data_IF_153826152187
#
_entry.id   IF_153826152187
#
_cell.length_a   1.000
_cell.length_b   1.000
_cell.length_c   1.000
_cell.angle_alpha   90.00
_cell.angle_beta   90.00
_cell.angle_gamma   90.00
#
_symmetry.space_group_name_H-M   'P 1'
#
loop_
_entity.id
_entity.type
_entity.pdbx_description
1 polymer ?
#
# COMPACT_ATOMS: atom_id res chain seq x y z
N UNK A 1 12.35 3.40 -16.75
CA UNK A 1 12.68 2.93 -15.11
C UNK A 1 11.77 1.95 -14.51
N UNK A 2 12.64 0.79 -14.10
CA UNK A 2 11.48 -0.08 -13.48
C UNK A 2 11.21 0.87 -12.07
N UNK A 3 10.19 1.51 -11.94
CA UNK A 3 9.17 2.09 -10.86
C UNK A 3 9.25 0.66 -9.76
N UNK A 4 10.00 0.67 -8.61
CA UNK A 4 9.82 0.00 -7.57
C UNK A 4 8.38 0.07 -7.15
N UNK A 5 7.18 -0.85 -7.17
CA UNK A 5 5.90 -0.38 -6.59
C UNK A 5 5.86 -0.37 -4.92
N UNK A 6 7.06 -1.17 -4.70
CA UNK A 6 7.09 -0.86 -3.03
C UNK A 6 8.37 0.17 -2.58
N UNK A 7 8.03 1.09 -2.04
CA UNK A 7 9.37 1.67 -1.30
C UNK A 7 9.29 2.28 -0.13
N UNK A 8 10.27 2.59 0.98
CA UNK A 8 10.34 3.35 2.07
C UNK A 8 9.71 1.86 2.99
N UNK A 9 10.04 0.67 2.97
CA UNK A 9 9.41 -0.35 4.03
C UNK A 9 10.18 -0.21 5.65
N UNK A 10 9.43 0.00 6.05
CA UNK A 10 9.62 -0.25 7.65
C UNK A 10 8.93 -1.27 8.42
N UNK A 11 9.53 -1.30 9.43
CA UNK A 11 9.12 -2.80 9.97
C UNK A 11 9.27 -2.46 11.73
N UNK A 12 8.14 -2.90 12.58
CA UNK A 12 8.07 -2.35 13.83
C UNK A 12 7.61 -3.51 14.59
N UNK A 13 7.66 -3.92 16.11
CA UNK A 13 7.59 -4.87 16.81
C UNK A 13 8.07 -6.36 16.63
N UNK A 14 8.58 -6.37 15.44
CA UNK A 14 9.58 -8.05 15.42
C UNK A 14 10.02 -8.47 16.82
N UNK A 15 10.66 -7.83 17.96
CA UNK A 15 11.19 -8.46 19.24
C UNK A 15 10.40 -9.03 20.25
N UNK A 16 9.34 -7.60 20.18
CA UNK A 16 7.77 -8.07 20.88
C UNK A 16 7.12 -9.00 20.36
N UNK A 17 7.37 -9.44 19.21
CA UNK A 17 5.91 -10.50 18.77
C UNK A 17 6.80 -11.42 18.94
N UNK A 18 8.04 -11.52 18.80
CA UNK A 18 8.68 -12.86 19.35
C UNK A 18 9.09 -13.81 20.37
N UNK A 19 8.90 -12.44 21.55
CA UNK A 19 8.44 -12.67 22.38
C UNK A 19 6.88 -13.25 23.18
N UNK A 20 6.27 -12.91 22.56
CA UNK A 20 4.72 -13.01 23.22
C UNK A 20 4.44 -14.17 22.18
N UNK A 21 4.84 -14.74 21.33
CA UNK A 21 4.88 -16.41 20.27
C UNK A 21 4.99 -17.34 21.68
N UNK A 22 6.42 -16.92 22.25
CA UNK A 22 6.20 -18.13 23.52
C UNK A 22 5.65 -18.14 24.63
N UNK A 23 4.51 -17.69 25.09
CA UNK A 23 3.79 -17.40 25.89
C UNK A 23 2.81 -18.94 26.34
N UNK A 24 2.31 -19.20 25.06
CA UNK A 24 1.88 -20.32 25.15
C UNK A 24 2.72 -21.96 25.35
N UNK A 25 3.70 -21.90 25.93
CA UNK A 25 4.70 -22.55 26.37
C UNK A 25 5.36 -22.22 27.77
N UNK A 26 4.85 -21.18 28.18
CA UNK A 26 5.71 -20.35 29.22
C UNK A 26 4.69 -20.73 30.58
N UNK A 27 5.18 -21.12 32.22
CA UNK A 27 4.36 -20.88 33.31
C UNK A 27 4.97 -19.22 34.00
N UNK A 28 5.76 -18.57 33.61
CA UNK A 28 6.31 -17.15 33.64
C UNK A 28 6.78 -16.73 32.65
N UNK A 29 5.85 -15.93 32.24
CA UNK A 29 6.17 -15.26 30.16
C UNK A 29 7.41 -14.05 30.65
N UNK A 30 7.48 -13.50 32.08
CA UNK A 30 8.49 -12.69 32.20
C UNK A 30 10.10 -13.50 31.78
N UNK A 31 10.07 -14.48 31.94
CA UNK A 31 11.55 -15.41 31.36
C UNK A 31 11.39 -15.43 29.98
N UNK A 32 10.42 -14.93 28.54
CA UNK A 32 10.91 -15.00 27.47
C UNK A 32 11.03 -13.74 27.17
N UNK A 33 12.05 -13.96 26.09
CA UNK A 33 13.16 -13.26 25.07
C UNK A 33 12.86 -13.03 23.51
N UNK A 34 12.71 -11.62 23.29
CA UNK A 34 12.46 -11.39 21.96
C UNK A 34 13.33 -12.00 20.93
N UNK A 35 14.17 -12.59 21.42
CA UNK A 35 14.92 -13.13 20.04
C UNK A 35 14.49 -14.44 19.24
N UNK A 36 15.18 -14.23 18.15
CA UNK A 36 14.54 -14.92 16.89
C UNK A 36 14.82 -16.36 17.82
N UNK A 37 14.28 -17.54 17.07
CA UNK A 37 14.17 -19.28 17.13
C UNK A 37 13.46 -19.88 16.24
N UNK A 38 14.66 -21.22 15.41
CA UNK A 38 13.86 -21.70 14.43
C UNK A 38 12.35 -22.30 14.86
N UNK A 39 12.13 -22.53 15.87
CA UNK A 39 10.34 -22.56 15.88
C UNK A 39 9.72 -21.62 15.86
N UNK A 40 10.38 -20.35 15.69
CA UNK A 40 9.37 -19.17 15.41
C UNK A 40 9.34 -18.82 13.96
N UNK A 41 10.05 -19.13 13.61
CA UNK A 41 10.21 -19.68 12.04
C UNK A 41 9.27 -20.57 11.83
N UNK A 42 8.92 -22.03 12.31
CA UNK A 42 8.40 -22.98 12.25
C UNK A 42 6.49 -22.10 12.47
N UNK A 43 6.51 -21.75 13.43
CA UNK A 43 4.80 -21.38 13.61
C UNK A 43 4.55 -20.10 12.54
N UNK A 44 5.27 -19.15 11.91
CA UNK A 44 5.11 -18.15 10.86
C UNK A 44 4.87 -19.08 9.43
N UNK A 45 5.09 -19.92 9.74
CA UNK A 45 5.23 -21.10 8.16
C UNK A 45 3.88 -21.93 8.57
N UNK A 46 3.15 -22.00 9.43
CA UNK A 46 2.62 -22.97 9.61
C UNK A 46 0.75 -22.49 8.95
N UNK A 47 0.65 -23.65 8.47
CA UNK A 47 -1.24 -23.19 7.77
C UNK A 47 -2.14 -22.29 8.26
N UNK A 48 -2.89 -21.72 7.44
CA UNK A 48 -4.02 -20.29 7.47
C UNK A 48 -4.99 -21.40 8.52
N UNK A 49 -5.06 -20.24 9.08
CA UNK A 49 -6.37 -20.53 10.64
C UNK A 49 -6.49 -21.70 11.54
N UNK A 50 -4.79 -22.08 11.90
CA UNK A 50 -4.31 -22.95 13.08
C UNK A 50 -4.10 -22.18 13.87
N UNK A 51 -4.23 -20.62 14.34
CA UNK A 51 -3.64 -19.34 15.27
C UNK A 51 -2.46 -20.02 15.99
N UNK A 52 -1.44 -20.56 15.69
CA UNK A 52 0.13 -20.38 15.56
C UNK A 52 0.56 -19.82 15.74
N UNK A 53 0.47 -18.75 13.97
CA UNK A 53 1.14 -17.97 13.68
C UNK A 53 0.32 -16.14 13.52
N UNK A 54 -0.68 -16.32 15.11
CA UNK A 54 -1.21 -14.74 15.74
C UNK A 54 -0.17 -13.89 15.76
N UNK A 55 1.04 -14.42 16.26
CA UNK A 55 1.91 -13.19 16.57
C UNK A 55 2.38 -12.69 16.03
N UNK A 56 2.05 -12.80 14.42
CA UNK A 56 2.43 -11.78 13.22
C UNK A 56 1.77 -10.79 12.86
N UNK A 57 0.61 -11.11 13.42
CA UNK A 57 -0.46 -9.91 13.83
C UNK A 57 0.71 -8.46 14.31
N UNK A 58 1.24 -8.57 15.65
CA UNK A 58 1.83 -7.69 16.17
C UNK A 58 3.37 -7.01 15.28
N UNK A 59 3.96 -7.79 14.31
CA UNK A 59 4.64 -7.52 13.66
C UNK A 59 4.26 -6.30 12.23
N UNK A 60 4.12 -5.06 12.55
CA UNK A 60 3.28 -4.03 11.91
C UNK A 60 4.40 -3.56 10.47
N UNK A 61 4.01 -3.15 8.76
CA UNK A 61 5.29 -2.99 8.61
C UNK A 61 4.06 -2.14 7.56
N UNK A 62 5.08 -0.78 7.26
CA UNK A 62 4.73 0.27 6.63
C UNK A 62 5.72 0.81 5.86
N UNK A 63 4.96 0.75 4.54
CA UNK A 63 5.77 1.18 3.18
C UNK A 63 5.03 2.49 2.56
N UNK A 64 5.52 3.01 1.03
CA UNK A 64 4.83 3.72 -0.02
C UNK A 64 4.28 2.47 -0.94
N UNK A 65 3.05 2.79 -1.58
CA UNK A 65 2.90 1.47 -2.35
C UNK A 65 2.50 2.50 -3.33
N UNK A 66 2.85 2.54 -4.59
CA UNK A 66 2.31 3.26 -5.92
C UNK A 66 1.57 2.38 -7.09
N UNK A 67 0.37 2.30 -7.25
CA UNK A 67 -0.71 1.71 -7.75
C UNK A 67 -1.50 2.82 -8.69
N UNK A 68 -2.08 1.76 -9.63
CA UNK A 68 -3.01 2.69 -10.76
C UNK A 68 -4.11 2.63 -9.85
N UNK A 69 -5.11 3.64 -10.29
CA UNK A 69 -6.56 4.08 -9.70
C UNK A 69 -7.50 2.99 -9.79
N UNK A 70 -7.33 1.78 -10.74
CA UNK A 70 -8.06 0.73 -10.91
C UNK A 70 -7.27 -0.24 -9.99
N UNK A 71 -5.61 -0.48 -9.68
CA UNK A 71 -5.35 -1.52 -8.70
C UNK A 71 -5.85 -0.98 -7.07
N UNK A 72 -5.77 0.07 -7.12
CA UNK A 72 -6.59 0.49 -5.69
C UNK A 72 -7.67 0.13 -5.63
N UNK A 73 -8.63 0.22 -6.41
CA UNK A 73 -10.09 -0.51 -6.06
C UNK A 73 -10.00 -2.11 -6.17
N UNK A 74 -9.31 -2.77 -6.13
CA UNK A 74 -8.68 -4.17 -6.18
C UNK A 74 -8.06 -4.35 -4.54
N UNK A 75 -7.10 -3.01 -4.15
CA UNK A 75 -6.72 -3.16 -3.29
C UNK A 75 -7.30 -2.82 -1.53
N UNK A 76 -8.61 -2.23 -1.86
CA UNK A 76 -8.96 -1.66 -0.92
C UNK A 76 -9.74 -2.92 -0.38
N UNK A 77 -10.43 -4.01 -0.80
CA UNK A 77 -10.99 -5.17 -0.53
C UNK A 77 -9.99 -5.59 0.61
N UNK A 78 -8.91 -5.69 0.72
CA UNK A 78 -7.88 -6.46 1.88
C UNK A 78 -8.32 -6.25 2.90
N UNK A 79 -8.63 -6.48 4.04
CA UNK A 79 -8.73 -5.71 5.54
C UNK A 79 -7.08 -5.94 6.17
N UNK A 80 -7.29 -5.13 7.07
CA UNK A 80 -5.66 -4.42 7.78
C UNK A 80 -4.46 -4.68 6.07
N UNK A 81 -5.21 -3.68 5.52
CA UNK A 81 -4.15 -3.24 4.70
C UNK A 81 -4.78 -1.80 4.00
N UNK A 82 -3.93 -1.33 5.34
CA UNK A 82 -4.64 0.12 5.17
C UNK A 82 -3.91 1.53 4.50
N UNK A 83 -4.95 2.27 3.92
CA UNK A 83 -4.28 3.73 3.67
C UNK A 83 -4.06 4.77 5.08
N UNK A 84 -2.54 5.16 4.90
CA UNK A 84 -2.45 5.76 6.26
C UNK A 84 -2.69 7.49 5.71
N UNK A 85 -2.18 7.71 4.26
CA UNK A 85 -2.15 9.10 3.59
C UNK A 85 -1.61 8.78 2.19
N UNK A 86 -2.61 9.22 1.27
CA UNK A 86 -2.22 9.11 -0.21
C UNK A 86 -2.49 10.60 -0.93
N UNK A 87 -1.69 10.34 -2.38
CA UNK A 87 -1.66 11.37 -3.03
C UNK A 87 -3.04 11.62 -3.72
N UNK A 88 -3.64 13.03 -3.85
CA UNK A 88 -5.08 13.25 -4.09
C UNK A 88 -5.11 13.56 -5.80
N UNK A 89 -6.18 13.08 -6.56
CA UNK A 89 -6.34 13.87 -7.91
C UNK A 89 -7.07 14.93 -7.53
N UNK A 90 -7.71 15.00 -6.68
CA UNK A 90 -8.93 16.23 -6.30
C UNK A 90 -7.75 17.88 -5.90
N UNK A 91 -6.59 17.56 -5.35
CA UNK A 91 -5.54 18.62 -4.94
C UNK A 91 -4.64 18.70 -5.88
N UNK A 92 -4.17 17.42 -6.42
CA UNK A 92 -3.00 17.77 -7.41
C UNK A 92 -2.95 17.17 -9.27
N UNK A 93 -4.10 17.12 -9.87
CA UNK A 93 -4.40 16.24 -11.20
C UNK A 93 -3.89 17.97 -11.89
N UNK A 94 -3.72 18.69 -11.69
CA UNK A 94 -3.81 19.88 -12.54
C UNK A 94 -2.35 20.58 -12.60
N UNK A 95 -1.40 19.85 -11.52
CA UNK A 95 -0.09 20.28 -11.54
C UNK A 95 0.96 18.65 -11.84
N UNK A 96 0.00 17.54 -12.17
CA UNK A 96 1.06 16.79 -12.12
C UNK A 96 1.56 16.48 -13.56
N UNK A 97 3.01 15.83 -13.38
CA UNK A 97 3.18 15.52 -14.90
C UNK A 97 2.91 14.28 -15.37
N UNK A 98 2.04 14.49 -16.26
CA UNK A 98 1.63 13.55 -17.20
C UNK A 98 2.16 12.55 -18.21
N UNK A 99 3.76 12.97 -18.54
CA UNK A 99 4.36 12.04 -18.87
C UNK A 99 5.23 10.60 -17.99
N UNK A 100 4.86 11.19 -16.90
CA UNK A 100 5.56 10.03 -15.78
C UNK A 100 4.44 9.27 -15.08
N UNK A 101 3.06 9.76 -14.76
CA UNK A 101 2.04 9.52 -14.24
C UNK A 101 1.19 8.66 -14.21
N UNK A 102 1.61 7.85 -15.54
CA UNK A 102 0.58 7.33 -16.06
C UNK A 102 1.36 5.88 -16.35
N UNK A 103 0.56 4.96 -16.03
CA UNK A 103 1.33 3.45 -16.56
C UNK A 103 1.11 3.35 -18.53
N UNK A 104 2.07 2.21 -18.38
CA UNK A 104 2.38 1.97 -20.07
C UNK A 104 1.44 1.35 -20.76
N UNK A 105 0.27 1.63 -20.23
CA UNK A 105 -1.07 0.93 -20.88
C UNK A 105 -1.83 2.13 -21.28
N UNK A 106 -1.72 3.37 -20.71
CA UNK A 106 -2.47 4.40 -20.95
C UNK A 106 -2.30 4.92 -22.60
N UNK A 107 -2.46 5.10 -23.38
CA UNK A 107 -2.37 5.58 -24.87
C UNK A 107 -2.02 7.02 -24.59
N UNK A 108 -1.50 7.31 -26.18
CA UNK A 108 -0.78 8.81 -26.14
C UNK A 108 -1.73 10.00 -26.82
N UNK A 109 -2.51 9.23 -27.57
CA UNK A 109 -4.14 10.05 -27.30
C UNK A 109 -4.92 10.59 -25.78
N UNK A 110 -5.01 9.14 -25.24
CA UNK A 110 -5.13 9.70 -23.73
C UNK A 110 -4.53 10.70 -23.13
N UNK A 111 -3.26 10.76 -23.14
CA UNK A 111 -2.23 11.43 -22.12
C UNK A 111 -2.62 12.71 -23.03
N UNK A 112 -2.53 13.38 -24.36
CA UNK A 112 -2.83 14.21 -25.17
C UNK A 112 -4.12 14.97 -24.27
N UNK A 113 -4.91 14.65 -24.47
CA UNK A 113 -5.97 14.25 -24.09
C UNK A 113 -5.89 15.68 -22.68
N UNK A 114 -5.61 14.85 -22.08
CA UNK A 114 -5.35 15.24 -20.52
C UNK A 114 -4.52 16.33 -20.26
N UNK A 115 -3.34 16.29 -21.12
CA UNK A 115 -2.98 17.81 -21.58
C UNK A 115 -3.58 19.05 -21.93
N UNK A 116 -4.18 18.89 -23.11
CA UNK A 116 -5.35 19.61 -23.47
C UNK A 116 -6.41 20.49 -22.20
N UNK A 117 -6.95 19.18 -21.35
CA UNK A 117 -7.41 19.79 -20.47
C UNK A 117 -7.06 20.33 -19.22
N UNK A 118 -5.39 19.76 -19.11
CA UNK A 118 -4.85 20.54 -17.91
C UNK A 118 -4.56 21.89 -18.74
N UNK A 119 -4.32 22.02 -19.45
CA UNK A 119 -3.87 23.72 -19.92
C UNK A 119 -4.94 24.81 -19.80
N UNK A 120 -6.43 24.05 -20.69
CA UNK A 120 -7.35 24.60 -20.84
C UNK A 120 -8.12 25.14 -18.85
N UNK A 121 -7.97 23.80 -18.02
CA UNK A 121 -8.08 24.44 -16.91
C UNK A 121 -7.00 25.52 -16.26
N UNK A 122 -5.72 25.21 -16.51
CA UNK A 122 -4.61 26.09 -15.93
C UNK A 122 -4.57 27.48 -16.43
N UNK A 123 -5.30 27.70 -17.90
CA UNK A 123 -5.58 29.08 -18.56
C UNK A 123 -7.02 30.11 -18.15
N UNK A 124 -7.79 29.04 -17.84
CA UNK A 124 -9.18 29.62 -17.28
C UNK A 124 -9.67 28.81 -16.35
N UNK A 125 -9.07 29.07 -14.59
CA UNK A 125 -9.16 28.04 -13.93
C UNK A 125 -11.04 27.82 -13.30
N UNK A 126 -11.86 27.29 -13.51
CA UNK A 126 -13.38 27.50 -13.34
C UNK A 126 -13.42 26.05 -12.88
N UNK A 127 -14.54 26.18 -12.24
CA UNK A 127 -15.51 24.81 -11.54
C UNK A 127 -15.33 23.71 -12.10
N UNK A 128 -16.10 23.90 -13.19
CA UNK A 128 -16.10 23.54 -14.84
C UNK A 128 -15.17 22.88 -15.40
N UNK A 129 -14.36 23.58 -15.91
CA UNK A 129 -13.14 23.26 -16.10
C UNK A 129 -12.10 22.17 -15.45
N UNK A 130 -11.74 22.39 -14.21
CA UNK A 130 -11.81 21.55 -13.31
C UNK A 130 -12.26 20.07 -13.27
N UNK A 131 -13.84 19.82 -13.24
CA UNK A 131 -14.84 18.49 -13.55
C UNK A 131 -14.20 18.37 -15.11
N UNK A 132 -14.41 18.62 -15.86
CA UNK A 132 -13.69 18.17 -17.00
C UNK A 132 -12.57 17.23 -16.78
N UNK A 133 -11.01 18.15 -16.04
CA UNK A 133 -9.72 17.11 -15.69
C UNK A 133 -9.49 16.35 -15.28
N UNK A 134 -10.80 16.14 -14.27
CA UNK A 134 -10.69 15.90 -12.99
C UNK A 134 -11.76 14.19 -13.28
N UNK A 135 -12.55 14.19 -14.10
CA UNK A 135 -13.74 13.30 -14.80
C UNK A 135 -13.04 12.53 -15.80
N UNK A 136 -12.31 13.01 -16.72
CA UNK A 136 -11.33 12.66 -17.97
C UNK A 136 -10.18 11.90 -17.52
N UNK A 137 -9.92 12.23 -16.46
CA UNK A 137 -8.57 10.90 -15.86
C UNK A 137 -8.82 9.57 -15.64
N UNK A 138 -8.15 9.03 -16.55
CA UNK A 138 -7.72 7.48 -16.86
C UNK A 138 -7.56 6.65 -15.52
N UNK A 139 -8.07 5.36 -15.41
CA UNK A 139 -7.90 4.71 -14.49
C UNK A 139 -6.44 4.06 -14.61
N UNK A 140 -5.76 4.51 -15.21
CA UNK A 140 -4.09 4.10 -15.63
C UNK A 140 -2.63 5.17 -15.01
N UNK A 141 -4.05 6.55 -14.00
CA UNK A 141 -3.30 7.26 -13.07
C UNK A 141 -2.69 6.29 -12.28
N UNK A 142 -1.19 6.62 -11.83
CA UNK A 142 -0.26 6.38 -10.91
C UNK A 142 -0.41 7.06 -9.47
N UNK A 143 -1.16 6.65 -8.70
CA UNK A 143 -1.18 7.59 -7.25
C UNK A 143 0.01 6.43 -6.40
N UNK A 144 0.62 7.14 -5.34
CA UNK A 144 0.76 6.63 -4.10
C UNK A 144 0.40 6.99 -2.77
N UNK A 145 0.43 5.77 -1.84
CA UNK A 145 0.05 5.83 -0.71
C UNK A 145 0.83 5.50 0.25
N UNK A 146 1.15 5.96 1.37
CA UNK A 146 1.61 5.68 2.62
C UNK A 146 0.71 4.41 3.46
N UNK A 147 1.22 3.14 3.24
CA UNK A 147 0.49 1.70 3.75
C UNK A 147 0.69 1.43 5.00
N UNK A 148 -0.13 1.26 5.59
CA UNK A 148 0.18 0.27 7.05
C UNK A 148 -0.48 -1.75 7.03
N UNK A 149 0.01 -2.37 7.33
CA UNK A 149 -0.23 -3.93 7.29
C UNK A 149 0.34 -4.63 8.16
N UNK A 150 -0.07 -6.08 8.40
CA UNK A 150 1.03 -6.49 9.45
C UNK A 150 1.11 -7.74 8.48
N UNK A 151 2.23 -8.42 9.15
CA UNK A 151 3.02 -10.01 8.57
C UNK A 151 1.62 -10.86 8.37
N UNK A 152 0.89 -11.21 9.07
CA UNK A 152 -0.34 -12.12 8.90
C UNK A 152 -1.01 -11.81 7.82
N UNK A 153 -1.32 -10.45 7.60
CA UNK A 153 -2.05 -10.06 6.29
C UNK A 153 -1.12 -9.97 4.88
N UNK A 154 -0.24 -10.02 5.05
CA UNK A 154 1.19 -10.03 4.12
C UNK A 154 1.54 -11.23 3.75
N UNK A 155 1.10 -12.23 4.78
CA UNK A 155 1.23 -13.95 4.56
C UNK A 155 0.21 -14.18 3.88
N UNK A 156 -1.14 -13.40 4.45
CA UNK A 156 -2.65 -13.89 3.38
C UNK A 156 -2.90 -13.23 2.03
N UNK A 157 -1.94 -12.43 1.85
CA UNK A 157 -2.11 -11.70 0.28
C UNK A 157 -1.08 -12.63 -0.55
N UNK A 158 -0.15 -13.39 0.18
CA UNK A 158 0.93 -13.95 -0.93
C UNK A 158 0.79 -15.25 -1.25
N UNK A 159 -0.43 -15.91 -0.15
CA UNK A 159 -1.00 -17.48 -0.92
C UNK A 159 -2.02 -17.20 -1.22
#
# INVERSE_FOLDING_TARGET
MSNNLVNNVNVYGLENSFRVSKFPMQVDVNNCTGEYTERIGTLAGCEKGTGHDNFLKGIIVQFDLSFTVKAWTEGERYHWFDIVSSQSTMHRISKMDYSKCFCAYVTDNTKSEMERLKNIYNDNPTSENYLYLLYNCPVGLILTAGMTTNYQQLKTIYS
#
